data_IF_083400872518
#
_entry.id   IF_083400872518
#
_cell.length_a   1.000
_cell.length_b   1.000
_cell.length_c   1.000
_cell.angle_alpha   90.00
_cell.angle_beta   90.00
_cell.angle_gamma   90.00
#
_symmetry.space_group_name_H-M   'P 1'
#
loop_
_entity.id
_entity.type
_entity.pdbx_description
1 polymer ?
#
# COMPACT_ATOMS: atom_id res chain seq x y z
N UNK A 1 -9.47 -7.63 23.80
CA UNK A 1 -10.79 -7.61 23.65
C UNK A 1 -11.42 -6.84 24.15
N UNK A 2 -12.67 -6.15 23.86
CA UNK A 2 -13.52 -5.26 24.39
C UNK A 2 -15.20 -6.02 24.86
N UNK A 3 -14.91 -5.65 26.18
CA UNK A 3 -15.99 -6.58 26.90
C UNK A 3 -17.26 -5.70 28.15
N UNK A 4 -18.67 -5.20 27.25
CA UNK A 4 -18.78 -4.14 28.82
C UNK A 4 -18.28 -2.79 28.66
N UNK A 5 -17.60 -2.64 29.79
CA UNK A 5 -16.93 -1.69 30.16
C UNK A 5 -15.40 -1.87 30.12
N UNK A 6 -15.04 -2.50 30.13
CA UNK A 6 -13.37 -3.47 30.36
C UNK A 6 -12.51 -3.73 29.11
N UNK A 7 -11.72 -3.65 29.14
CA UNK A 7 -10.32 -4.02 27.87
C UNK A 7 -9.88 -4.94 28.79
N UNK A 8 -9.57 -6.31 27.73
CA UNK A 8 -8.96 -7.02 27.81
C UNK A 8 -7.56 -7.08 26.76
N UNK A 9 -6.60 -7.63 27.45
CA UNK A 9 -5.04 -7.55 26.68
C UNK A 9 -4.52 -8.83 26.27
N UNK A 10 -4.52 -9.49 25.57
CA UNK A 10 -3.34 -10.95 25.38
C UNK A 10 -1.94 -10.52 24.67
N UNK A 11 -1.42 -11.72 24.77
CA UNK A 11 -0.16 -11.43 24.34
C UNK A 11 0.28 -12.70 24.32
N UNK A 12 0.49 -13.40 22.69
CA UNK A 12 0.67 -15.21 22.78
C UNK A 12 -0.83 -16.00 23.03
N UNK A 13 -1.70 -15.76 23.69
CA UNK A 13 -2.77 -16.48 24.17
C UNK A 13 -2.55 -15.71 25.25
N UNK A 14 -1.77 -15.62 26.02
CA UNK A 14 -1.78 -15.47 27.27
C UNK A 14 -2.21 -14.25 27.90
N UNK A 15 -3.57 -14.09 29.20
CA UNK A 15 -4.19 -12.63 29.54
C UNK A 15 -2.74 -12.27 29.85
N UNK A 16 -2.26 -10.71 29.98
CA UNK A 16 -1.82 -9.88 30.73
C UNK A 16 -2.12 -9.90 32.00
N UNK A 17 -1.09 -9.42 32.90
CA UNK A 17 -1.29 -9.02 34.45
C UNK A 17 -1.68 -7.69 34.11
N UNK A 18 -2.70 -7.58 35.29
CA UNK A 18 -3.29 -6.54 35.28
C UNK A 18 -4.34 -5.95 34.50
N UNK A 19 -4.94 -7.06 33.58
CA UNK A 19 -6.13 -7.05 33.08
C UNK A 19 -6.79 -8.08 33.51
N UNK A 20 -8.51 -7.88 33.26
CA UNK A 20 -9.05 -6.51 32.74
C UNK A 20 -8.89 -4.96 33.63
N UNK A 21 -8.90 -4.36 32.47
CA UNK A 21 -8.95 -3.08 32.98
C UNK A 21 -10.62 -1.66 32.24
N UNK A 22 -10.73 -1.00 33.24
CA UNK A 22 -11.78 -0.24 32.55
C UNK A 22 -11.02 0.61 31.24
N UNK A 23 -12.23 0.64 30.12
CA UNK A 23 -11.74 1.58 29.37
C UNK A 23 -11.49 2.96 29.32
N UNK A 24 -12.38 3.44 30.26
CA UNK A 24 -11.90 4.57 30.47
C UNK A 24 -10.41 5.12 30.82
N UNK A 25 -10.02 4.14 31.89
CA UNK A 25 -8.25 4.15 32.15
C UNK A 25 -7.55 3.75 31.01
N UNK A 26 -7.76 2.86 30.19
CA UNK A 26 -6.78 2.62 29.24
C UNK A 26 -6.94 3.77 27.74
N UNK A 27 -8.21 4.33 27.93
CA UNK A 27 -8.76 5.08 26.44
C UNK A 27 -9.55 6.26 27.37
N UNK A 28 -8.27 7.00 27.61
CA UNK A 28 -9.19 8.07 28.25
C UNK A 28 -10.34 8.95 27.29
N UNK A 29 -11.86 9.48 27.69
CA UNK A 29 -12.55 9.91 26.95
C UNK A 29 -13.28 9.06 26.00
N UNK A 30 -12.86 7.62 26.04
CA UNK A 30 -13.32 6.77 25.46
C UNK A 30 -14.85 6.07 26.00
N UNK A 31 -15.76 6.06 26.02
CA UNK A 31 -17.01 5.04 26.81
C UNK A 31 -16.40 3.81 26.31
N UNK A 32 -17.15 3.46 27.53
CA UNK A 32 -17.71 1.51 27.28
C UNK A 32 -18.78 1.32 26.48
N UNK A 33 -19.10 -0.10 26.62
CA UNK A 33 -19.88 -0.43 25.53
C UNK A 33 -20.32 -0.33 24.39
N UNK A 34 -18.91 -0.48 23.75
CA UNK A 34 -18.49 0.24 22.31
C UNK A 34 -18.98 -1.58 21.76
N UNK A 35 -19.56 -0.72 20.48
CA UNK A 35 -20.54 -1.54 19.38
C UNK A 35 -19.41 -2.55 18.63
N UNK A 36 -17.53 -2.12 17.95
CA UNK A 36 -17.20 -2.10 17.68
C UNK A 36 -15.70 -1.42 18.07
N UNK A 37 -14.33 -1.59 17.50
CA UNK A 37 -13.09 -1.38 17.50
C UNK A 37 -12.28 -1.65 16.09
N UNK A 38 -11.76 -0.67 15.74
CA UNK A 38 -10.28 -0.82 15.08
C UNK A 38 -9.39 -0.50 14.73
N UNK A 39 -8.07 -1.39 14.92
CA UNK A 39 -6.78 -0.76 14.93
C UNK A 39 -6.26 0.46 13.42
N UNK A 40 -5.77 1.07 13.99
CA UNK A 40 -5.40 2.52 12.28
C UNK A 40 -3.92 2.79 12.78
N UNK A 41 -3.43 2.32 11.77
CA UNK A 41 -1.96 2.63 11.49
C UNK A 41 -1.25 4.22 10.93
N UNK A 42 -0.43 4.60 11.57
CA UNK A 42 0.32 6.09 10.94
C UNK A 42 0.69 5.29 9.67
N UNK A 43 0.11 6.19 8.87
CA UNK A 43 0.63 5.54 7.32
C UNK A 43 -0.96 5.45 6.57
N UNK A 44 -1.76 5.49 7.28
CA UNK A 44 -3.55 5.25 7.28
C UNK A 44 -4.73 6.26 7.57
N UNK A 45 -3.92 6.43 8.95
CA UNK A 45 -4.51 7.57 9.88
C UNK A 45 -2.93 8.47 10.49
N UNK A 46 -3.39 9.60 10.49
CA UNK A 46 -2.52 10.51 11.07
C UNK A 46 -1.45 10.23 12.17
N UNK A 47 -1.69 9.00 12.70
CA UNK A 47 -0.88 8.87 14.01
C UNK A 47 -1.66 7.20 13.92
N UNK A 48 -1.01 6.17 15.09
CA UNK A 48 -1.36 5.07 15.43
C UNK A 48 -2.81 5.58 16.60
N UNK A 49 -3.72 4.92 16.50
CA UNK A 49 -4.89 5.14 16.55
C UNK A 49 -5.81 4.09 16.67
N UNK A 50 -6.55 4.12 17.57
CA UNK A 50 -7.80 2.97 17.78
C UNK A 50 -8.96 3.80 17.38
N UNK A 51 -9.93 3.37 16.63
CA UNK A 51 -11.43 3.92 16.20
C UNK A 51 -12.22 2.43 16.79
N UNK A 52 -13.30 3.16 17.50
CA UNK A 52 -13.81 2.79 18.15
C UNK A 52 -15.12 3.48 17.97
N UNK A 53 -16.77 2.28 17.76
CA UNK A 53 -17.88 2.86 17.49
C UNK A 53 -18.72 2.67 18.76
N UNK A 54 -19.66 3.28 18.63
CA UNK A 54 -20.86 3.64 19.38
C UNK A 54 -22.12 4.08 19.21
N UNK A 55 -23.53 3.32 19.25
CA UNK A 55 -24.55 3.45 18.07
C UNK A 55 -23.89 4.96 16.60
N UNK A 56 -24.30 6.21 16.51
CA UNK A 56 -23.96 6.94 15.64
C UNK A 56 -22.82 7.65 15.75
N UNK A 57 -22.14 7.35 16.63
CA UNK A 57 -21.17 8.46 17.26
C UNK A 57 -19.34 7.50 17.32
N UNK A 58 -18.62 7.93 16.50
CA UNK A 58 -17.00 7.12 16.36
C UNK A 58 -16.23 8.19 17.17
N UNK A 59 -14.99 7.30 17.88
CA UNK A 59 -13.90 7.78 18.67
C UNK A 59 -12.63 7.18 17.82
N UNK A 60 -12.20 8.56 17.58
CA UNK A 60 -10.82 8.10 16.99
C UNK A 60 -9.59 8.57 18.56
N UNK A 61 -9.03 7.59 19.28
CA UNK A 61 -7.98 7.54 19.72
C UNK A 61 -6.86 7.49 19.38
N UNK A 62 -6.02 8.30 19.96
CA UNK A 62 -4.58 8.72 19.39
C UNK A 62 -3.75 9.41 20.99
N UNK A 63 -2.87 8.48 21.36
CA UNK A 63 -2.32 8.78 22.77
C UNK A 63 -1.34 9.86 22.35
N UNK A 64 -0.86 9.90 21.33
CA UNK A 64 0.19 11.01 20.48
C UNK A 64 -0.78 12.65 20.36
N UNK A 65 -1.86 12.33 20.37
CA UNK A 65 -2.61 13.65 19.81
C UNK A 65 -3.01 14.30 20.94
N UNK A 66 -3.57 15.49 20.94
CA UNK A 66 -3.74 16.47 21.68
C UNK A 66 -4.86 17.14 21.15
N UNK A 67 -6.49 16.85 21.63
CA UNK A 67 -6.92 16.05 22.63
C UNK A 67 -6.58 14.51 22.27
N UNK A 68 -6.38 13.64 23.12
CA UNK A 68 -6.03 11.90 23.09
C UNK A 68 -7.37 11.41 21.71
N UNK A 69 -8.75 11.88 22.11
CA UNK A 69 -10.02 11.73 21.54
C UNK A 69 -10.73 12.80 21.02
N UNK A 70 -10.69 12.36 19.19
CA UNK A 70 -11.43 12.62 18.71
C UNK A 70 -13.32 12.40 18.43
N UNK A 71 -13.81 13.19 18.44
CA UNK A 71 -15.81 12.82 17.96
C UNK A 71 -15.68 12.83 16.49
N UNK A 72 -16.41 12.23 15.94
CA UNK A 72 -16.49 12.08 14.62
C UNK A 72 -17.97 11.99 14.15
N UNK A 73 -18.71 12.36 13.30
CA UNK A 73 -20.15 11.34 13.18
C UNK A 73 -20.16 10.97 11.42
N UNK A 74 -19.88 9.85 11.27
CA UNK A 74 -19.76 9.27 10.09
C UNK A 74 -21.17 8.93 9.23
N UNK A 75 -21.79 9.43 9.38
CA UNK A 75 -23.70 9.16 8.62
C UNK A 75 -23.37 8.06 7.56
N UNK A 76 -22.81 8.21 6.83
CA UNK A 76 -22.26 7.17 5.83
C UNK A 76 -21.83 5.99 6.24
N UNK A 77 -20.76 5.79 7.36
CA UNK A 77 -20.48 4.15 6.98
C UNK A 77 -22.03 3.70 8.19
N UNK A 78 -22.30 4.57 9.37
CA UNK A 78 -23.39 4.03 9.74
C UNK A 78 -22.68 3.23 11.38
N UNK A 79 -23.96 2.34 11.58
CA UNK A 79 -23.00 1.33 12.73
C UNK A 79 -22.74 0.49 12.41
N UNK A 80 -21.68 0.25 12.83
CA UNK A 80 -20.59 -0.77 12.88
C UNK A 80 -20.89 -2.24 14.11
N UNK A 81 -21.60 -3.22 14.04
CA UNK A 81 -21.66 -4.62 14.93
C UNK A 81 -20.40 -5.26 14.82
N UNK A 82 -19.42 -5.11 13.88
CA UNK A 82 -17.66 -5.51 13.97
C UNK A 82 -16.96 -4.53 13.28
N UNK A 83 -15.62 -4.16 13.21
CA UNK A 83 -15.05 -3.28 12.56
C UNK A 83 -13.59 -4.11 12.35
N UNK A 84 -13.40 -4.24 11.11
CA UNK A 84 -11.84 -5.06 10.93
C UNK A 84 -10.67 -4.22 9.54
N UNK A 85 -9.80 -4.11 9.96
CA UNK A 85 -8.64 -3.54 8.80
C UNK A 85 -7.78 -5.05 8.49
N UNK A 86 -7.91 -4.53 7.34
CA UNK A 86 -7.09 -5.82 6.43
C UNK A 86 -6.55 -5.23 5.37
N UNK A 87 -5.22 -5.57 5.19
CA UNK A 87 -4.76 -5.25 4.34
C UNK A 87 -4.69 -4.00 3.36
N UNK A 88 -4.32 -3.38 5.02
CA UNK A 88 -4.65 -1.44 4.26
C UNK A 88 -6.25 -0.51 4.45
N UNK A 89 -7.39 -1.99 4.20
CA UNK A 89 -8.74 -1.19 4.36
C UNK A 89 -9.18 -1.74 5.62
N UNK A 90 -10.50 -0.76 5.46
CA UNK A 90 -11.29 -0.78 6.68
C UNK A 90 -12.54 -0.94 6.39
N UNK A 91 -13.35 -1.58 7.30
CA UNK A 91 -14.13 -2.71 6.96
C UNK A 91 -15.35 -2.05 8.17
N UNK A 92 -16.57 -1.69 7.66
CA UNK A 92 -17.74 -1.63 8.94
C UNK A 92 -18.40 -2.71 8.47
N UNK A 93 -18.92 -3.97 10.06
CA UNK A 93 -19.88 -4.50 9.58
C UNK A 93 -21.06 -4.37 9.79
N UNK A 94 -22.10 -4.68 9.82
CA UNK A 94 -23.87 -4.56 9.95
C UNK A 94 -24.39 -5.86 9.29
N UNK A 95 -24.07 -6.79 10.89
CA UNK A 95 -24.83 -7.62 10.44
C UNK A 95 -23.91 -8.65 10.12
N UNK A 96 -24.87 -9.13 8.64
CA UNK A 96 -24.46 -10.45 7.45
C UNK A 96 -23.70 -9.17 6.25
N UNK A 97 -23.85 -7.74 6.43
CA UNK A 97 -23.52 -7.15 5.39
C UNK A 97 -21.91 -6.09 5.70
N UNK A 98 -21.53 -5.74 4.68
CA UNK A 98 -20.22 -4.71 5.01
C UNK A 98 -20.22 -3.58 4.15
N UNK A 99 -19.66 -2.47 4.41
CA UNK A 99 -18.96 -1.40 3.50
C UNK A 99 -17.54 -1.14 3.78
N UNK A 100 -17.07 -0.97 2.95
CA UNK A 100 -14.93 -0.24 3.00
C UNK A 100 -15.77 0.95 3.20
N UNK A 101 -14.65 1.81 4.50
CA UNK A 101 -14.78 2.83 4.36
C UNK A 101 -13.20 3.67 4.76
N UNK A 102 -13.30 4.79 4.61
CA UNK A 102 -11.73 5.79 4.72
C UNK A 102 -11.94 6.01 6.27
N UNK A 103 -10.69 5.68 6.80
CA UNK A 103 -10.61 5.62 8.33
C UNK A 103 -9.93 7.29 8.74
N UNK A 104 -9.83 8.08 8.05
CA UNK A 104 -9.68 9.80 8.25
C UNK A 104 -10.86 10.24 8.17
N UNK A 105 -11.89 10.01 6.53
CA UNK A 105 -12.69 11.11 6.47
C UNK A 105 -14.04 10.37 6.88
N UNK A 106 -14.23 9.12 7.00
CA UNK A 106 -15.43 8.59 7.00
C UNK A 106 -16.13 8.18 5.82
N UNK A 107 -15.59 8.57 4.67
CA UNK A 107 -15.89 8.34 3.10
C UNK A 107 -16.16 6.71 3.12
N UNK A 108 -17.54 6.60 2.58
CA UNK A 108 -17.61 5.06 1.99
C UNK A 108 -17.56 4.89 0.91
N UNK A 109 -16.66 4.02 0.64
CA UNK A 109 -16.04 3.51 -0.20
C UNK A 109 -16.44 2.63 -1.63
N UNK A 110 -17.49 1.65 -0.81
CA UNK A 110 -17.98 0.96 -1.90
C UNK A 110 -19.45 1.59 -2.22
N UNK A 111 -19.74 1.40 -3.30
CA UNK A 111 -21.05 2.41 -3.92
C UNK A 111 -22.38 1.32 -3.15
N UNK A 112 -22.39 0.51 -3.34
CA UNK A 112 -23.41 -0.38 -1.95
C UNK A 112 -23.05 -1.49 -0.91
N UNK A 113 -23.36 -1.81 0.47
CA UNK A 113 -22.86 -2.52 1.21
C UNK A 113 -22.81 -3.49 -0.16
N UNK A 114 -21.99 -4.98 0.73
CA UNK A 114 -21.90 -6.00 0.12
C UNK A 114 -21.67 -6.94 1.29
N UNK A 115 -22.33 -8.19 0.80
CA UNK A 115 -22.43 -10.16 2.00
C UNK A 115 -21.55 -10.30 2.39
N UNK A 116 -21.03 -10.40 3.36
CA UNK A 116 -19.66 -11.41 3.89
C UNK A 116 -19.82 -12.62 3.83
N UNK A 117 -20.83 -12.68 3.32
CA UNK A 117 -21.09 -14.61 3.06
C UNK A 117 -20.73 -14.95 1.65
N UNK A 118 -19.82 -14.00 0.61
CA UNK A 118 -19.16 -13.70 -0.85
C UNK A 118 -17.96 -13.51 -0.27
N UNK A 119 -17.51 -13.07 0.37
CA UNK A 119 -16.02 -12.24 0.18
C UNK A 119 -15.47 -13.14 2.01
N UNK A 120 -15.42 -12.67 2.69
CA UNK A 120 -15.06 -12.84 3.89
C UNK A 120 -15.14 -14.90 4.47
N UNK A 121 -16.31 -14.85 4.29
CA UNK A 121 -16.80 -16.21 4.71
C UNK A 121 -16.98 -17.18 3.44
N UNK A 122 -16.05 -18.61 3.37
CA UNK A 122 -17.08 -19.59 2.58
C UNK A 122 -17.97 -19.85 3.13
N UNK A 123 -18.87 -19.93 2.04
CA UNK A 123 -20.13 -20.59 2.09
C UNK A 123 -20.81 -20.85 0.95
N UNK A 124 -21.02 -22.62 1.04
CA UNK A 124 -21.79 -23.13 -0.20
C UNK A 124 -22.56 -22.87 -1.01
N UNK A 125 -22.20 -22.49 -2.22
CA UNK A 125 -23.29 -21.85 -3.47
C UNK A 125 -23.01 -20.28 -3.38
N UNK A 126 -21.89 -19.68 -2.72
CA UNK A 126 -21.53 -18.34 -2.68
C UNK A 126 -20.22 -17.67 -3.42
N UNK A 127 -19.93 -16.96 -3.29
CA UNK A 127 -19.25 -16.32 -3.75
C UNK A 127 -18.70 -15.28 -4.55
N UNK A 128 -16.94 -14.80 -4.87
CA UNK A 128 -16.76 -13.56 -6.09
C UNK A 128 -15.60 -14.13 -6.80
N UNK A 129 -15.69 -13.05 -7.91
CA UNK A 129 -14.47 -13.66 -8.83
C UNK A 129 -14.95 -14.69 -9.72
N UNK A 130 -16.16 -15.16 -10.31
CA UNK A 130 -16.67 -16.49 -10.98
C UNK A 130 -15.71 -16.16 -12.33
N UNK A 131 -16.00 -14.85 -12.62
CA UNK A 131 -15.70 -14.39 -13.96
C UNK A 131 -14.24 -14.26 -14.05
N UNK A 132 -13.45 -14.00 -13.13
CA UNK A 132 -11.87 -14.06 -13.27
C UNK A 132 -11.35 -15.70 -13.74
N UNK A 133 -11.77 -16.64 -13.08
CA UNK A 133 -11.69 -17.97 -13.19
C UNK A 133 -11.97 -18.43 -14.21
N UNK A 134 -12.48 -17.70 -15.13
CA UNK A 134 -13.19 -18.17 -16.79
C UNK A 134 -11.95 -17.57 -17.67
N UNK A 135 -11.31 -16.51 -17.14
CA UNK A 135 -10.54 -16.09 -18.25
C UNK A 135 -8.92 -15.70 -17.33
N UNK A 136 -8.31 -17.09 -18.26
CA UNK A 136 -6.59 -17.62 -17.83
C UNK A 136 -5.65 -16.19 -17.95
N UNK A 137 -6.04 -15.21 -19.00
CA UNK A 137 -5.07 -14.16 -18.83
C UNK A 137 -5.45 -13.28 -17.49
N UNK A 138 -6.27 -12.83 -17.18
CA UNK A 138 -6.90 -12.19 -16.07
C UNK A 138 -6.32 -12.69 -14.70
N UNK A 139 -6.83 -14.22 -14.86
CA UNK A 139 -6.07 -15.21 -13.46
C UNK A 139 -4.81 -15.10 -13.26
N UNK A 140 -3.85 -14.94 -14.34
CA UNK A 140 -2.82 -14.55 -14.39
C UNK A 140 -1.72 -13.33 -13.86
N UNK A 141 -2.69 -12.16 -14.42
CA UNK A 141 -2.22 -10.95 -13.63
C UNK A 141 -2.57 -10.78 -12.28
N UNK A 142 -3.49 -11.44 -11.65
CA UNK A 142 -4.00 -12.05 -10.21
C UNK A 142 -3.53 -12.94 -9.64
N UNK A 143 -2.76 -13.68 -9.98
CA UNK A 143 -1.82 -14.56 -9.50
C UNK A 143 -0.46 -14.97 -9.24
N UNK A 144 -0.33 -14.34 -7.84
CA UNK A 144 1.17 -13.65 -7.68
C UNK A 144 2.37 -14.85 -7.78
N UNK A 145 2.03 -15.73 -8.09
CA UNK A 145 2.85 -17.12 -7.99
C UNK A 145 2.72 -17.34 -9.65
N UNK A 146 1.93 -16.61 -10.66
CA UNK A 146 2.19 -16.64 -12.34
C UNK A 146 3.45 -16.90 -12.54
N UNK A 147 4.32 -16.72 -12.48
CA UNK A 147 5.78 -16.26 -12.65
C UNK A 147 6.14 -15.13 -13.60
N UNK A 148 5.13 -14.79 -14.05
CA UNK A 148 4.68 -13.42 -14.81
C UNK A 148 5.82 -12.69 -14.17
N UNK A 149 6.33 -11.48 -14.91
CA UNK A 149 7.39 -10.16 -14.40
C UNK A 149 5.70 -9.22 -13.75
N UNK A 150 6.27 -8.20 -13.07
CA UNK A 150 5.55 -6.63 -12.81
C UNK A 150 5.80 -5.84 -13.81
N UNK A 151 5.71 -4.42 -13.99
CA UNK A 151 5.56 -3.45 -14.63
C UNK A 151 6.18 -2.57 -13.58
N UNK A 152 5.64 -2.49 -12.35
CA UNK A 152 6.85 -1.26 -11.66
C UNK A 152 6.81 -2.63 -9.83
N UNK A 153 7.71 -1.77 -9.65
CA UNK A 153 7.82 -2.27 -8.11
C UNK A 153 8.13 -0.99 -7.55
N UNK A 154 7.58 -0.32 -6.00
CA UNK A 154 7.85 0.71 -5.34
C UNK A 154 7.87 0.21 -3.60
N UNK A 155 8.78 1.23 -3.08
CA UNK A 155 8.86 0.81 -1.44
C UNK A 155 8.38 2.68 -1.24
N UNK A 156 7.18 3.10 -0.36
CA UNK A 156 6.93 4.23 -0.09
C UNK A 156 7.97 4.62 1.35
N UNK A 157 7.90 5.48 1.56
CA UNK A 157 8.70 6.56 2.99
C UNK A 157 8.44 5.90 3.76
N UNK A 158 7.32 5.34 4.24
CA UNK A 158 6.90 4.50 5.44
C UNK A 158 7.19 2.97 5.10
N UNK A 159 8.11 2.87 4.36
CA UNK A 159 8.02 1.07 4.11
C UNK A 159 7.46 -0.29 3.41
N UNK A 160 5.90 0.58 2.85
CA UNK A 160 5.16 -0.08 2.59
C UNK A 160 5.70 -0.39 0.82
N UNK A 161 5.81 -1.88 1.00
CA UNK A 161 6.08 -2.31 -0.24
C UNK A 161 4.75 -2.62 -1.37
N UNK A 162 5.10 -2.52 -2.74
CA UNK A 162 3.68 -2.69 -3.56
C UNK A 162 4.17 -3.24 -5.17
N UNK A 163 3.34 -4.17 -5.90
CA UNK A 163 4.46 -5.28 -6.74
C UNK A 163 3.04 -4.71 -7.77
N UNK A 164 3.28 -4.01 -9.00
CA UNK A 164 2.37 -3.43 -9.72
C UNK A 164 2.31 -4.59 -11.21
N UNK A 165 0.81 -5.26 -11.79
CA UNK A 165 0.60 -5.69 -12.67
C UNK A 165 -0.54 -5.64 -13.34
N UNK A 166 -0.59 -5.13 -14.45
CA UNK A 166 -2.19 -5.27 -15.56
C UNK A 166 -2.85 -3.99 -15.01
N UNK A 167 -2.64 -3.26 -14.26
CA UNK A 167 -4.11 -2.39 -13.33
C UNK A 167 -4.33 -2.98 -12.09
N UNK A 168 -3.50 -3.98 -11.47
CA UNK A 168 -3.54 -4.64 -10.15
C UNK A 168 -2.27 -4.29 -9.46
N UNK A 169 -2.51 -4.98 -8.20
CA UNK A 169 -1.27 -4.48 -6.91
C UNK A 169 -1.23 -5.77 -5.83
N UNK A 170 -0.17 -5.68 -5.29
CA UNK A 170 -0.17 -6.74 -4.51
C UNK A 170 0.68 -5.74 -3.18
N UNK A 171 0.77 -5.81 -2.26
CA UNK A 171 0.86 -5.15 -1.51
C UNK A 171 2.19 -6.61 -1.15
N UNK A 172 3.61 -6.21 -0.54
CA UNK A 172 4.41 -7.17 -0.38
C UNK A 172 5.22 -7.18 0.77
N UNK A 173 5.20 -5.96 1.85
CA UNK A 173 6.23 -6.10 2.91
C UNK A 173 5.33 -6.48 3.70
N UNK A 174 4.09 -7.23 4.06
CA UNK A 174 3.62 -7.91 5.16
C UNK A 174 2.52 -8.62 5.05
N UNK A 175 2.85 -9.95 4.73
CA UNK A 175 1.98 -11.56 4.62
C UNK A 175 1.36 -11.71 5.76
N UNK A 176 1.47 -11.45 6.54
CA UNK A 176 0.42 -11.69 8.46
C UNK A 176 -0.94 -12.17 7.62
N UNK A 177 -1.32 -11.07 7.29
CA UNK A 177 -2.74 -10.88 6.90
C UNK A 177 -3.39 -11.36 5.70
N UNK A 178 -2.24 -12.59 4.85
CA UNK A 178 -2.34 -13.31 3.49
C UNK A 178 -2.16 -12.29 2.97
N UNK A 179 -2.89 -13.17 1.44
CA UNK A 179 -2.59 -12.37 -0.04
C UNK A 179 -4.10 -11.86 -0.48
N UNK A 180 -3.58 -10.66 -0.96
CA UNK A 180 -5.16 -10.04 -2.25
C UNK A 180 -4.89 -9.18 -3.43
N UNK A 181 -4.76 -9.87 -4.40
CA UNK A 181 -4.71 -8.31 -5.40
C UNK A 181 -5.89 -7.16 -5.39
N UNK A 182 -5.59 -5.99 -5.91
CA UNK A 182 -6.24 -5.56 -5.55
C UNK A 182 -6.13 -4.04 -7.01
N UNK A 183 -7.40 -3.72 -7.63
CA UNK A 183 -7.14 -2.42 -8.76
C UNK A 183 -6.50 -1.44 -8.26
N UNK A 184 -5.63 -0.95 -9.14
CA UNK A 184 -4.92 0.43 -8.54
C UNK A 184 -6.30 1.61 -7.85
N UNK A 185 -7.39 1.91 -8.69
CA UNK A 185 -8.49 2.56 -8.17
C UNK A 185 -8.66 2.34 -6.79
N UNK A 186 -8.59 1.27 -6.42
CA UNK A 186 -9.08 0.92 -4.80
C UNK A 186 -7.82 2.01 -3.76
N UNK A 187 -7.20 1.97 -4.03
CA UNK A 187 -6.16 2.83 -3.10
C UNK A 187 -5.67 3.83 -3.87
N UNK A 188 -5.05 4.09 -5.15
CA UNK A 188 -5.03 5.24 -5.67
C UNK A 188 -6.52 5.90 -6.60
N UNK A 189 -7.35 6.40 -6.40
CA UNK A 189 -8.24 6.97 -6.65
C UNK A 189 -7.60 7.97 -8.57
N UNK A 190 -8.94 6.80 -9.45
CA UNK A 190 -8.57 7.44 -10.49
C UNK A 190 -7.13 7.04 -11.13
N UNK A 191 -6.28 5.97 -10.77
CA UNK A 191 -5.39 5.47 -11.47
C UNK A 191 -5.80 4.24 -12.02
N UNK A 192 -6.05 3.68 -13.23
CA UNK A 192 -6.35 2.48 -14.26
C UNK A 192 -5.46 2.21 -15.54
N UNK A 193 -4.76 0.73 -15.38
CA UNK A 193 -4.17 0.51 -16.35
C UNK A 193 -3.14 0.08 -15.76
N UNK A 194 -1.66 -0.02 -16.66
CA UNK A 194 -0.69 -0.65 -16.42
C UNK A 194 0.41 0.85 -16.10
N UNK A 195 1.56 0.76 -14.95
CA UNK A 195 2.36 1.55 -14.47
C UNK A 195 3.54 1.65 -14.91
N UNK A 196 4.44 1.97 -15.52
CA UNK A 196 5.25 1.90 -16.26
C UNK A 196 6.23 1.84 -15.14
N UNK A 197 6.60 2.93 -14.49
CA UNK A 197 7.73 3.10 -13.58
C UNK A 197 6.56 3.66 -11.83
N UNK A 198 6.93 3.60 -10.86
CA UNK A 198 6.57 4.26 -9.51
C UNK A 198 7.80 4.14 -8.33
N UNK A 199 7.49 5.01 -7.82
CA UNK A 199 8.84 5.93 -7.38
C UNK A 199 8.14 6.36 -5.84
N UNK A 200 8.77 6.94 -4.55
CA UNK A 200 8.58 7.41 -3.50
C UNK A 200 9.20 8.90 -3.22
N UNK A 201 9.20 9.90 -2.81
CA UNK A 201 9.74 10.63 -2.09
C UNK A 201 8.92 12.12 -1.83
N UNK A 202 9.34 12.67 -0.25
CA UNK A 202 8.87 13.06 0.63
C UNK A 202 7.04 13.26 1.03
N UNK A 203 7.11 12.08 0.82
CA UNK A 203 5.58 11.45 1.27
C UNK A 203 4.52 11.68 0.24
N UNK A 204 5.42 11.33 -0.81
CA UNK A 204 4.30 11.07 -2.27
C UNK A 204 4.85 9.90 -2.54
N UNK A 205 3.49 9.34 -3.34
CA UNK A 205 3.98 8.32 -4.44
C UNK A 205 3.74 9.31 -5.73
N UNK A 206 5.06 8.44 -6.86
CA UNK A 206 4.57 9.52 -8.33
C UNK A 206 4.36 7.79 -9.24
N UNK A 207 3.82 7.96 -10.00
CA UNK A 207 3.17 6.72 -10.98
C UNK A 207 3.80 7.27 -11.92
N UNK A 208 4.74 6.80 -13.17
CA UNK A 208 4.66 6.82 -14.93
C UNK A 208 3.59 5.99 -15.37
N UNK A 209 2.85 6.66 -16.53
CA UNK A 209 1.89 5.98 -17.76
C UNK A 209 2.06 6.50 -18.87
N UNK A 210 3.29 6.07 -19.83
CA UNK A 210 3.56 6.64 -21.01
C UNK A 210 4.21 7.73 -21.10
N UNK A 211 3.76 8.72 -21.18
CA UNK A 211 4.53 10.08 -21.03
C UNK A 211 3.72 11.21 -19.78
N UNK A 212 3.28 10.83 -18.85
CA UNK A 212 2.56 11.10 -17.99
C UNK A 212 3.07 10.65 -16.67
N UNK A 213 3.02 11.95 -15.74
CA UNK A 213 3.10 11.39 -14.02
C UNK A 213 1.80 12.01 -13.40
N UNK A 214 1.38 10.65 -12.63
CA UNK A 214 0.98 11.01 -11.57
C UNK A 214 1.13 10.97 -10.01
N UNK A 215 0.60 11.80 -9.01
CA UNK A 215 1.51 12.30 -8.04
C UNK A 215 0.41 11.47 -7.21
N UNK A 216 0.49 11.09 -5.68
CA UNK A 216 -0.14 10.73 -4.68
C UNK A 216 0.60 11.68 -3.15
N UNK A 217 -0.48 12.02 -2.36
CA UNK A 217 0.35 12.21 -1.20
C UNK A 217 -0.20 10.86 -0.07
N UNK A 218 1.34 10.17 -0.06
CA UNK A 218 1.55 8.79 0.74
C UNK A 218 1.35 8.91 2.17
N UNK A 219 1.02 10.48 3.09
CA UNK A 219 1.39 10.85 4.44
C UNK A 219 -0.03 10.22 5.26
N UNK A 220 -0.79 10.33 4.36
CA UNK A 220 -2.54 9.13 4.72
C UNK A 220 -2.88 8.09 3.30
N UNK A 221 -4.03 7.82 3.09
CA UNK A 221 -4.76 7.44 2.29
C UNK A 221 -4.41 7.95 0.90
N UNK A 222 -3.53 8.30 0.47
CA UNK A 222 -2.95 8.82 -1.11
C UNK A 222 -3.62 9.67 -1.49
N UNK A 223 -3.54 10.78 -1.33
CA UNK A 223 -4.85 11.28 -1.86
C UNK A 223 -4.19 12.18 -3.03
N UNK A 224 -4.50 11.99 -3.95
CA UNK A 224 -4.37 12.75 -5.68
C UNK A 224 -3.61 14.04 -5.40
N UNK A 225 -2.79 14.38 -5.91
CA UNK A 225 -2.36 15.87 -6.31
C UNK A 225 -2.97 16.36 -7.11
N UNK A 226 -3.47 17.56 -6.93
CA UNK A 226 -4.17 18.90 -7.87
C UNK A 226 -3.17 19.20 -8.65
N UNK A 227 -3.69 19.38 -10.04
CA UNK A 227 -3.06 19.29 -11.49
C UNK A 227 -2.26 18.40 -11.87
N UNK A 228 -2.41 17.09 -11.56
CA UNK A 228 -2.18 16.02 -12.19
C UNK A 228 -3.22 15.04 -12.96
N UNK A 229 -2.94 14.23 -14.05
CA UNK A 229 -1.26 14.10 -14.35
C UNK A 229 -0.95 15.49 -15.09
N UNK A 230 0.75 15.11 -15.26
CA UNK A 230 1.50 16.28 -15.85
C UNK A 230 2.36 15.57 -16.83
N UNK A 231 2.49 15.82 -18.06
CA UNK A 231 3.81 15.61 -18.92
C UNK A 231 4.94 14.91 -18.56
N UNK A 232 5.49 13.90 -18.53
CA UNK A 232 6.79 13.27 -17.53
C UNK A 232 8.05 14.33 -17.98
N UNK A 233 8.01 14.55 -19.39
CA UNK A 233 9.09 15.70 -19.57
C UNK A 233 8.99 17.21 -19.08
N UNK A 234 8.10 17.28 -18.75
CA UNK A 234 7.84 18.89 -17.69
C UNK A 234 8.23 18.55 -16.28
N UNK A 235 7.84 17.55 -15.51
CA UNK A 235 8.51 17.13 -14.72
C UNK A 235 9.11 16.47 -14.08
N UNK A 236 10.27 15.67 -15.25
CA UNK A 236 11.08 14.91 -14.55
C UNK A 236 12.40 15.56 -15.37
N UNK A 237 11.68 16.07 -16.57
CA UNK A 237 13.23 16.29 -18.12
C UNK A 237 13.59 14.86 -18.68
N UNK A 238 12.40 13.64 -18.61
CA UNK A 238 12.68 12.51 -19.56
C UNK A 238 11.50 12.46 -20.57
N UNK A 239 11.74 11.20 -21.44
CA UNK A 239 10.34 11.06 -22.59
C UNK A 239 9.74 9.90 -21.76
N UNK A 240 10.84 9.17 -21.69
CA UNK A 240 10.30 7.40 -21.53
C UNK A 240 11.26 6.91 -20.73
N UNK A 241 11.03 6.08 -19.99
CA UNK A 241 11.45 5.37 -18.71
C UNK A 241 10.59 3.85 -18.69
N UNK A 242 11.78 3.17 -17.99
CA UNK A 242 11.71 1.83 -18.12
C UNK A 242 11.22 1.25 -16.63
N UNK A 243 12.04 1.91 -16.02
CA UNK A 243 12.06 1.80 -14.56
C UNK A 243 12.34 2.80 -13.68
N UNK A 244 12.06 2.97 -12.67
CA UNK A 244 12.27 4.66 -11.46
C UNK A 244 12.66 4.18 -10.14
N UNK A 245 13.42 4.69 -9.13
CA UNK A 245 13.73 4.55 -8.20
C UNK A 245 14.14 5.53 -7.17
N UNK A 246 13.91 5.90 -6.08
CA UNK A 246 14.34 7.02 -4.90
C UNK A 246 14.92 6.05 -3.98
N UNK A 247 15.89 6.09 -3.48
CA UNK A 247 16.52 5.74 -2.13
C UNK A 247 16.20 5.87 -0.50
N UNK A 248 15.86 5.49 0.46
CA UNK A 248 15.71 6.56 1.97
C UNK A 248 16.62 7.44 1.94
N UNK A 249 15.66 8.69 2.27
CA UNK A 249 16.19 9.67 2.50
C UNK A 249 17.54 10.34 1.70
N UNK A 250 17.26 10.44 0.25
CA UNK A 250 17.74 10.74 -0.94
C UNK A 250 16.83 11.44 -1.55
N UNK A 251 17.03 12.86 -2.79
CA UNK A 251 16.34 13.41 -3.73
C UNK A 251 16.97 13.01 -4.73
N UNK A 252 17.72 11.81 -4.65
CA UNK A 252 18.28 11.53 -6.19
C UNK A 252 17.10 10.35 -6.75
N UNK A 253 16.56 10.68 -7.75
CA UNK A 253 15.64 10.22 -8.34
C UNK A 253 16.66 9.82 -9.72
N UNK A 254 16.90 7.96 -9.45
CA UNK A 254 16.98 7.30 -10.57
C UNK A 254 16.05 6.83 -11.49
N UNK A 255 16.35 6.72 -12.99
CA UNK A 255 15.65 6.69 -13.74
C UNK A 255 16.59 6.28 -14.92
N UNK A 256 16.02 4.45 -15.58
CA UNK A 256 16.31 3.76 -16.16
C UNK A 256 15.57 3.44 -18.02
N UNK A 257 16.19 3.77 -18.50
CA UNK A 257 15.90 3.42 -20.01
C UNK A 257 16.83 2.32 -20.55
N UNK A 258 16.32 1.08 -21.06
CA UNK A 258 17.48 0.20 -21.76
C UNK A 258 18.44 -0.07 -20.37
N UNK A 259 19.75 0.04 -20.55
CA UNK A 259 20.59 -0.08 -19.78
C UNK A 259 21.54 1.29 -19.55
N UNK A 260 20.75 2.53 -19.43
CA UNK A 260 21.27 3.61 -19.50
C UNK A 260 20.36 4.31 -17.89
N UNK A 261 21.23 4.61 -17.15
CA UNK A 261 20.74 5.26 -15.72
C UNK A 261 21.33 6.84 -16.09
N UNK A 262 20.11 7.60 -15.78
CA UNK A 262 20.17 9.15 -15.33
C UNK A 262 19.40 9.13 -13.89
N UNK A 263 20.40 10.38 -13.12
CA UNK A 263 20.03 10.63 -11.76
C UNK A 263 19.00 11.98 -12.28
N UNK A 264 18.43 12.31 -11.60
CA UNK A 264 17.52 13.75 -11.55
C UNK A 264 17.56 13.87 -10.32
N UNK A 265 18.13 15.43 -10.08
CA UNK A 265 17.64 15.88 -8.35
C UNK A 265 15.92 16.11 -8.49
N UNK A 266 15.59 16.09 -7.60
CA UNK A 266 13.91 16.20 -6.84
C UNK A 266 14.08 17.12 -6.15
N UNK A 267 15.02 17.78 -6.14
CA UNK A 267 14.88 19.09 -5.43
C UNK A 267 15.16 20.57 -6.24
N UNK A 268 15.72 20.47 -7.67
CA UNK A 268 15.64 21.12 -8.63
C UNK A 268 15.00 21.64 -9.29
N UNK A 269 14.12 22.70 -9.80
CA UNK A 269 13.32 23.43 -10.52
C UNK A 269 13.75 24.62 -11.64
N UNK A 270 13.88 23.96 -13.07
CA UNK A 270 13.31 22.74 -13.77
C UNK A 270 13.91 21.39 -13.65
N UNK A 271 13.95 20.27 -13.36
CA UNK A 271 14.25 19.29 -13.22
C UNK A 271 15.12 19.12 -14.34
N UNK A 272 16.16 18.57 -14.46
CA UNK A 272 17.39 18.50 -15.14
C UNK A 272 17.97 16.88 -15.51
N UNK A 273 17.84 15.84 -16.07
CA UNK A 273 18.70 14.58 -16.11
C UNK A 273 20.32 14.80 -15.54
N UNK A 274 21.26 14.69 -15.27
CA UNK A 274 22.59 14.45 -14.72
C UNK A 274 23.01 13.23 -16.18
N UNK A 275 24.13 13.58 -16.26
CA UNK A 275 25.13 12.71 -17.50
C UNK A 275 24.57 10.76 -17.38
N UNK A 276 24.31 10.56 -18.38
CA UNK A 276 24.10 9.12 -18.64
C UNK A 276 25.26 8.22 -17.83
N UNK A 277 25.04 7.00 -17.15
CA UNK A 277 25.59 5.88 -16.24
C UNK A 277 25.22 4.89 -17.30
N UNK A 278 26.10 3.56 -17.64
CA UNK A 278 25.86 2.50 -18.49
C UNK A 278 25.50 1.46 -17.24
N UNK A 279 24.51 0.74 -17.11
CA UNK A 279 24.44 -0.29 -16.33
C UNK A 279 24.67 -1.64 -16.91
N UNK A 280 25.31 -2.91 -16.06
CA UNK A 280 25.27 -4.36 -16.83
C UNK A 280 24.29 -5.48 -17.11
N UNK A 281 22.66 -4.21 -16.83
CA UNK A 281 21.68 -5.06 -16.80
C UNK A 281 20.86 -4.84 -18.40
N UNK A 282 20.76 -5.70 -19.47
CA UNK A 282 20.72 -5.03 -20.82
C UNK A 282 19.21 -4.68 -21.16
N UNK A 283 18.19 -4.90 -20.30
CA UNK A 283 16.35 -4.42 -19.66
C UNK A 283 16.36 -4.58 -18.62
N UNK A 284 15.51 -3.61 -18.31
CA UNK A 284 15.07 -3.34 -16.88
C UNK A 284 13.22 -3.30 -16.94
N UNK A 285 12.79 -3.90 -15.93
CA UNK A 285 11.10 -4.34 -15.97
C UNK A 285 10.72 -3.01 -14.94
N UNK A 286 11.56 -3.13 -13.58
CA UNK A 286 11.62 -2.38 -12.60
C UNK A 286 12.67 -1.93 -11.69
N UNK A 287 12.36 -1.31 -10.77
CA UNK A 287 13.26 -1.01 -9.77
C UNK A 287 12.94 -0.34 -8.34
N UNK A 288 13.56 -0.48 -7.41
CA UNK A 288 13.28 -0.29 -6.22
C UNK A 288 14.22 -0.12 -5.20
N UNK A 289 13.90 0.46 -4.21
CA UNK A 289 15.68 0.76 -3.66
C UNK A 289 14.64 1.30 -1.96
N UNK A 290 14.66 1.02 -0.97
CA UNK A 290 14.57 0.65 0.27
C UNK A 290 16.06 0.33 1.46
N UNK A 291 15.25 0.20 2.33
CA UNK A 291 16.41 0.09 4.07
C UNK A 291 17.09 -0.94 3.76
N UNK A 292 17.01 -2.07 2.56
CA UNK A 292 17.62 -3.15 2.62
C UNK A 292 18.44 -3.20 0.89
N UNK A 293 18.83 -2.20 0.57
CA UNK A 293 19.20 -1.62 -0.43
C UNK A 293 18.44 -1.47 -2.02
N UNK A 294 19.03 -1.73 -2.71
CA UNK A 294 18.71 -1.57 -4.41
C UNK A 294 18.22 -3.16 -5.12
N UNK A 295 17.33 -3.02 -5.34
CA UNK A 295 16.58 -3.97 -6.48
C UNK A 295 15.95 -3.70 -7.69
N UNK A 296 16.93 -3.92 -8.83
CA UNK A 296 16.40 -4.71 -10.28
C UNK A 296 15.66 -5.64 -10.71
N UNK A 297 14.30 -5.48 -11.23
CA UNK A 297 13.94 -6.59 -11.40
C UNK A 297 13.58 -6.64 -13.12
N UNK A 298 13.69 -7.85 -13.62
CA UNK A 298 13.95 -8.32 -14.69
C UNK A 298 12.96 -9.74 -15.44
N UNK A 299 11.94 -9.87 -15.94
CA UNK A 299 11.23 -11.09 -15.76
C UNK A 299 10.86 -11.45 -14.50
N UNK A 300 11.02 -12.66 -14.18
CA UNK A 300 10.56 -13.29 -12.54
C UNK A 300 11.86 -13.28 -11.63
N UNK A 301 12.85 -12.52 -11.97
CA UNK A 301 13.98 -12.57 -11.47
C UNK A 301 13.87 -11.09 -10.42
N UNK A 302 14.84 -11.28 -9.68
CA UNK A 302 15.28 -9.83 -9.45
C UNK A 302 16.78 -9.43 -8.98
N UNK A 303 17.81 -8.63 -8.83
CA UNK A 303 18.91 -8.51 -8.83
C UNK A 303 19.21 -7.43 -7.25
N UNK A 304 20.08 -8.14 -6.60
CA UNK A 304 20.03 -7.23 -5.29
C UNK A 304 21.63 -6.46 -5.18
N UNK A 305 21.39 -5.05 -4.48
CA UNK A 305 22.64 -4.34 -4.45
C UNK A 305 22.71 -3.69 -3.10
N UNK A 306 23.97 -3.19 -2.71
CA UNK A 306 23.95 -2.40 -1.87
C UNK A 306 23.69 -0.99 -1.87
N UNK A 307 23.83 -0.50 -3.01
CA UNK A 307 23.62 1.23 -3.19
C UNK A 307 24.02 1.17 -4.74
N UNK A 308 23.48 2.42 -5.22
CA UNK A 308 23.83 2.55 -7.08
C UNK A 308 24.96 2.66 -7.34
N UNK A 309 26.18 2.77 -6.02
CA UNK A 309 27.92 2.77 -6.32
C UNK A 309 28.08 1.05 -7.03
N UNK A 310 27.82 0.16 -6.31
CA UNK A 310 27.57 -0.87 -6.84
C UNK A 310 26.79 -1.61 -7.90
N UNK A 311 25.90 -1.02 -8.02
CA UNK A 311 25.11 -0.95 -9.43
C UNK A 311 25.46 -0.39 -10.83
N UNK A 312 26.68 0.53 -10.75
CA UNK A 312 26.79 1.00 -11.67
C UNK A 312 28.78 0.47 -11.96
N UNK A 313 28.94 0.14 -10.84
CA UNK A 313 30.28 -0.50 -10.79
C UNK A 313 30.60 -1.92 -11.43
N UNK A 314 29.55 -2.64 -10.96
CA UNK A 314 29.20 -4.16 -11.67
C UNK A 314 29.32 -4.49 -12.97
N UNK A 315 30.38 -5.04 -13.55
CA UNK A 315 30.42 -5.50 -14.76
C UNK A 315 29.91 -6.42 -15.19
N UNK A 316 29.45 -7.53 -14.17
CA UNK A 316 28.05 -8.49 -14.54
C UNK A 316 27.08 -8.05 -13.70
N UNK A 317 25.60 -8.67 -13.70
CA UNK A 317 24.68 -8.70 -12.84
C UNK A 317 25.38 -9.77 -12.05
N UNK A 318 24.67 -9.51 -10.46
CA UNK A 318 25.10 -10.51 -9.46
C UNK A 318 24.11 -11.74 -9.75
N UNK A 319 23.88 -12.73 -8.85
CA UNK A 319 23.15 -13.42 -8.60
C UNK A 319 21.98 -13.63 -8.52
N UNK A 320 21.09 -14.10 -9.15
CA UNK A 320 19.77 -13.70 -9.12
C UNK A 320 19.07 -14.38 -7.69
N UNK A 321 17.90 -13.89 -7.68
CA UNK A 321 16.90 -14.33 -6.93
C UNK A 321 15.61 -14.63 -7.34
N UNK A 322 14.73 -15.35 -7.05
CA UNK A 322 13.46 -15.58 -7.47
C UNK A 322 12.23 -14.57 -7.14
N UNK A 323 11.59 -13.47 -7.20
CA UNK A 323 10.70 -12.49 -6.90
C UNK A 323 9.28 -13.16 -6.21
N UNK A 324 8.82 -14.31 -7.18
CA UNK A 324 7.49 -15.18 -6.23
C UNK A 324 7.95 -15.75 -5.05
N UNK A 325 9.35 -16.01 -4.76
CA UNK A 325 9.93 -16.73 -3.47
C UNK A 325 10.02 -15.79 -2.74
N UNK A 326 10.73 -14.43 -2.84
CA UNK A 326 11.67 -13.34 -1.84
C UNK A 326 10.57 -12.36 -1.41
N UNK A 327 9.05 -11.77 -2.65
CA UNK A 327 8.60 -10.29 -1.94
C UNK A 327 7.09 -11.25 -2.58
N UNK A 328 6.53 -12.17 -2.81
CA UNK A 328 5.49 -13.36 -3.12
C UNK A 328 5.10 -14.45 -1.92
N UNK A 329 6.26 -14.78 -1.12
CA UNK A 329 5.86 -16.34 -0.52
C UNK A 329 5.48 -17.00 -1.33
N UNK A 330 5.69 -17.02 -2.75
CA UNK A 330 5.35 -18.45 -2.88
C UNK A 330 6.35 -19.77 -2.98
N UNK A 331 5.81 -20.99 -2.90
CA UNK A 331 6.65 -22.17 -2.74
C UNK A 331 7.38 -22.28 -4.29
N UNK A 332 8.61 -22.56 -4.19
CA UNK A 332 9.41 -23.03 -4.96
C UNK A 332 9.25 -24.31 -6.00
#
# INVERSE_FOLDING_TARGET
PLQGSNVFCYFEGSLLAGFPRPISQEFPGVPGNLDSAVECHSGECKADSAIFFKGDTVYIYSPQEVPPVKQRQWAAVGNCTAAVRWLERYYCFNGINFTRFNPVSGEVLSARPLDTRDYFVRCPGRGHGHNVRQNATLMAIKNRCSGQSFEAFSSDDKGRMYAFRGGWYFRTDDNKDGWHPWPLSHTWRDLHGAVDAAFSWENKMYFIQGSQVVIYLSDQIYIPVLGYPKPLIDELGVTEIDAAFTCPHSSELYVIRDNELRMVDLQQSPRSPARERTISHSQVDSAMCNFNGLFIFQGPLFYHYKDVEELVSSTEPPKPGNIAERFLDCLS
#
